data_IF_744936092022
#
_entry.id   IF_744936092022
#
_cell.length_a   1.000
_cell.length_b   1.000
_cell.length_c   1.000
_cell.angle_alpha   90.00
_cell.angle_beta   90.00
_cell.angle_gamma   90.00
#
_symmetry.space_group_name_H-M   'P 1'
#
loop_
_entity.id
_entity.type
_entity.pdbx_description
1 polymer ?
#
# COMPACT_ATOMS: atom_id res chain seq x y z
N UNK A 1 21.04 -6.49 3.74
CA UNK A 1 19.77 -6.38 2.99
C UNK A 1 20.25 -6.40 1.51
N UNK A 2 19.51 -7.33 0.41
CA UNK A 2 19.84 -7.25 -1.11
C UNK A 2 19.32 -5.82 -2.00
N UNK A 3 19.83 -5.19 -2.66
CA UNK A 3 19.53 -3.99 -2.99
C UNK A 3 18.20 -4.08 -3.41
N UNK A 4 17.88 -5.60 -4.10
CA UNK A 4 16.28 -5.46 -4.84
C UNK A 4 15.51 -5.98 -2.97
N UNK A 5 15.36 -5.46 -2.16
CA UNK A 5 14.61 -6.16 -0.69
C UNK A 5 14.61 -4.30 -0.39
N UNK A 6 15.69 -3.67 -0.79
CA UNK A 6 15.38 -2.16 -0.45
C UNK A 6 14.37 -1.32 -1.15
N UNK A 7 14.61 -1.99 -2.60
CA UNK A 7 13.71 -1.42 -3.97
C UNK A 7 12.24 -1.46 -3.33
N UNK A 8 11.87 -2.95 -3.45
CA UNK A 8 10.27 -3.44 -3.09
C UNK A 8 9.79 -2.67 -1.72
N UNK A 9 11.07 -2.59 -1.09
CA UNK A 9 10.56 -1.48 0.50
C UNK A 9 9.90 -0.45 0.10
N UNK A 10 10.57 0.31 -0.72
CA UNK A 10 10.35 1.56 -1.26
C UNK A 10 9.42 1.87 -2.30
N UNK A 11 9.00 1.20 -2.65
CA UNK A 11 8.09 0.47 -3.85
C UNK A 11 6.61 0.45 -3.37
N UNK A 12 6.56 -0.34 -2.35
CA UNK A 12 5.28 -0.58 -1.06
C UNK A 12 4.91 0.47 -0.49
N UNK A 13 6.17 1.35 0.33
CA UNK A 13 6.03 2.64 0.78
C UNK A 13 5.34 3.90 0.00
N UNK A 14 5.90 4.02 -0.96
CA UNK A 14 5.25 5.09 -2.07
C UNK A 14 3.64 4.34 -2.40
N UNK A 15 3.38 3.44 -2.72
CA UNK A 15 2.13 2.85 -2.80
C UNK A 15 1.20 3.36 -1.95
N UNK A 16 1.43 3.11 -0.76
CA UNK A 16 0.99 3.09 0.69
C UNK A 16 0.46 4.65 0.96
N UNK A 17 1.57 5.08 1.03
CA UNK A 17 1.41 6.65 0.85
C UNK A 17 1.18 7.69 -0.19
N UNK A 18 0.48 6.88 -1.54
CA UNK A 18 0.15 7.62 -2.51
C UNK A 18 -1.63 6.99 -2.55
N UNK A 19 -2.14 5.89 -1.90
CA UNK A 19 -3.37 5.38 -1.15
C UNK A 19 -4.04 6.41 -0.32
N UNK A 20 -3.19 6.42 0.73
CA UNK A 20 -3.54 7.29 1.63
C UNK A 20 -3.35 8.99 1.43
N UNK A 21 -2.69 9.64 0.54
CA UNK A 21 -2.85 10.66 -0.15
C UNK A 21 -4.22 11.13 -0.60
N UNK A 22 -4.25 9.92 -1.51
CA UNK A 22 -5.61 9.88 -2.45
C UNK A 22 -6.70 9.73 -1.22
N UNK A 23 -7.32 9.12 -0.84
CA UNK A 23 -8.09 9.43 0.32
C UNK A 23 -7.79 10.34 1.87
N UNK A 24 -7.01 10.89 1.89
CA UNK A 24 -7.24 11.98 2.31
C UNK A 24 -7.44 13.93 1.63
N UNK A 25 -7.18 13.69 -0.17
CA UNK A 25 -7.74 14.32 -0.38
C UNK A 25 -9.39 14.18 -0.72
N UNK A 26 -9.89 13.00 -0.62
CA UNK A 26 -11.29 12.58 -0.84
C UNK A 26 -11.92 13.59 -0.14
N UNK A 27 -11.28 13.66 1.08
CA UNK A 27 -12.00 14.25 2.55
C UNK A 27 -12.69 15.46 2.10
N UNK A 28 -11.87 16.38 1.33
CA UNK A 28 -12.30 17.86 0.72
C UNK A 28 -13.27 17.49 -0.76
N UNK A 29 -13.64 16.35 -0.83
CA UNK A 29 -14.73 15.84 -1.62
C UNK A 29 -16.34 16.12 -1.36
N UNK A 30 -17.14 16.92 -1.20
CA UNK A 30 -18.61 16.23 -0.92
C UNK A 30 -18.74 14.60 -1.14
N UNK A 31 -19.32 14.28 -0.06
CA UNK A 31 -19.47 12.58 0.00
C UNK A 31 -20.53 12.54 -0.90
N UNK A 32 -20.56 11.36 -1.97
CA UNK A 32 -21.66 10.69 -2.56
C UNK A 32 -21.39 11.32 -3.84
N UNK A 33 -20.53 12.10 -4.26
CA UNK A 33 -19.95 12.26 -5.78
C UNK A 33 -19.16 11.39 -6.48
N UNK A 34 -19.55 11.54 -8.05
CA UNK A 34 -18.71 10.25 -7.92
C UNK A 34 -16.79 9.94 -8.36
N UNK A 35 -16.74 11.75 -8.07
CA UNK A 35 -15.25 11.74 -7.72
C UNK A 35 -14.86 11.02 -6.68
N UNK A 36 -15.80 11.46 -5.50
CA UNK A 36 -15.33 10.84 -4.10
C UNK A 36 -15.36 9.21 -4.39
N UNK A 37 -16.45 8.44 -4.64
CA UNK A 37 -16.43 7.14 -5.13
C UNK A 37 -14.91 7.24 -5.76
N UNK A 38 -14.92 7.84 -6.35
CA UNK A 38 -13.78 6.92 -7.71
C UNK A 38 -12.15 7.18 -6.75
N UNK A 39 -11.94 8.19 -5.69
CA UNK A 39 -10.99 8.43 -5.22
C UNK A 39 -10.96 7.34 -4.28
N UNK A 40 -11.89 7.38 -3.26
CA UNK A 40 -12.02 6.36 -2.22
C UNK A 40 -11.63 4.35 -2.90
N UNK A 41 -12.45 4.34 -3.92
CA UNK A 41 -11.64 3.03 -4.07
C UNK A 41 -10.28 3.07 -4.78
N UNK A 42 -9.83 3.95 -5.39
CA UNK A 42 -8.50 4.23 -5.50
C UNK A 42 -7.45 3.79 -4.61
N UNK A 43 -7.74 4.89 -3.44
CA UNK A 43 -6.83 4.97 -2.23
C UNK A 43 -7.46 3.50 -1.28
N UNK A 44 -8.39 2.79 -1.33
CA UNK A 44 -8.51 1.63 -0.44
C UNK A 44 -7.90 0.32 -1.50
N UNK A 45 -8.26 0.14 -3.12
CA UNK A 45 -7.43 -0.74 -3.56
C UNK A 45 -5.72 -0.26 -3.56
N UNK A 46 -4.89 0.75 -3.75
CA UNK A 46 -3.98 1.01 -2.70
C UNK A 46 -3.42 0.55 -1.53
N UNK A 47 -4.19 0.98 -0.60
CA UNK A 47 -4.05 0.34 0.73
C UNK A 47 -4.14 -0.83 1.01
N UNK A 48 -4.78 -1.83 0.31
CA UNK A 48 -5.09 -3.32 -0.02
C UNK A 48 -4.11 -4.37 -0.59
N UNK A 49 -3.41 -3.73 -1.63
CA UNK A 49 -2.29 -3.99 -2.55
C UNK A 49 -0.91 -4.27 -1.18
N UNK A 50 -0.97 -2.81 -0.73
CA UNK A 50 0.23 -2.38 0.02
C UNK A 50 0.33 -3.31 1.34
N UNK A 51 -0.95 -4.13 1.91
CA UNK A 51 -0.91 -4.80 3.54
C UNK A 51 -0.90 -6.06 2.42
N UNK A 52 -1.06 -6.28 1.33
CA UNK A 52 -0.82 -7.78 0.78
C UNK A 52 0.27 -7.83 0.65
N UNK A 53 1.26 -6.97 0.07
CA UNK A 53 3.15 -7.00 -0.07
C UNK A 53 3.19 -6.90 0.95
N UNK A 54 2.92 -6.31 2.17
CA UNK A 54 3.68 -6.12 3.68
C UNK A 54 3.60 -7.80 4.30
N UNK A 55 2.12 -8.33 3.87
CA UNK A 55 1.81 -9.71 4.42
C UNK A 55 2.94 -10.61 3.46
N UNK A 56 2.88 -10.83 2.53
CA UNK A 56 3.80 -11.89 1.81
C UNK A 56 5.01 -11.35 2.07
N UNK A 57 5.65 -10.27 1.90
CA UNK A 57 6.99 -9.91 2.59
C UNK A 57 7.28 -10.46 4.40
N UNK A 58 6.80 -10.24 5.05
CA UNK A 58 6.95 -10.74 6.04
C UNK A 58 6.60 -12.08 6.46
N UNK A 59 6.06 -12.87 5.56
CA UNK A 59 6.18 -14.71 5.75
C UNK A 59 7.31 -14.79 5.30
N UNK A 60 7.96 -14.69 4.12
CA UNK A 60 9.10 -14.53 3.56
C UNK A 60 9.96 -14.52 4.22
N UNK A 61 10.65 -13.82 4.47
CA UNK A 61 11.22 -12.79 5.94
C UNK A 61 11.41 -14.13 7.33
N UNK A 62 10.44 -14.42 7.12
CA UNK A 62 10.08 -14.98 8.69
C UNK A 62 10.67 -16.76 8.57
N UNK A 63 10.36 -16.82 7.21
CA UNK A 63 10.39 -18.61 6.57
C UNK A 63 12.48 -18.57 6.05
N UNK A 64 12.71 -17.33 5.89
CA UNK A 64 14.16 -17.48 5.79
C UNK A 64 14.86 -17.43 6.90
N UNK A 65 14.25 -16.55 8.21
CA UNK A 65 15.08 -17.01 9.45
C UNK A 65 14.44 -18.32 9.98
N UNK A 66 13.47 -19.09 9.50
CA UNK A 66 13.95 -20.66 10.10
C UNK A 66 14.77 -21.60 9.64
N UNK A 67 15.19 -21.18 7.96
CA UNK A 67 15.80 -22.04 7.75
C UNK A 67 17.74 -21.43 7.93
N UNK A 68 17.95 -20.30 8.66
CA UNK A 68 19.26 -20.33 9.12
C UNK A 68 19.30 -20.66 10.43
#
# INVERSE_FOLDING_TARGET
MRPVDAVLISLASMLLGAGVATMAWSVWTPEGTPLWDRSMTLGSALAIGAAMVGCVGTILTRRRQRQA
#
